data_IF_596599501676
#
_entry.id   IF_596599501676
#
_cell.length_a   1.000
_cell.length_b   1.000
_cell.length_c   1.000
_cell.angle_alpha   90.00
_cell.angle_beta   90.00
_cell.angle_gamma   90.00
#
_symmetry.space_group_name_H-M   'P 1'
#
loop_
_entity.id
_entity.type
_entity.pdbx_description
1 polymer ?
#
# COMPACT_ATOMS: atom_id res chain seq x y z
N UNK A 1 -6.92 14.97 -4.50
CA UNK A 1 -6.47 13.48 -5.21
C UNK A 1 -7.28 12.68 -4.99
N UNK A 2 -7.29 11.90 -6.70
CA UNK A 2 -8.74 11.04 -6.61
C UNK A 2 -7.58 9.83 -7.25
N UNK A 3 -8.40 8.50 -6.74
CA UNK A 3 -8.15 7.32 -6.86
C UNK A 3 -8.83 6.59 -8.21
N UNK A 4 -8.67 5.60 -8.61
CA UNK A 4 -9.06 5.39 -10.33
C UNK A 4 -9.33 3.57 -9.94
N UNK A 5 -10.34 2.92 -9.86
CA UNK A 5 -10.49 1.27 -10.00
C UNK A 5 -10.77 1.30 -11.66
N UNK A 6 -10.59 0.37 -12.45
CA UNK A 6 -10.70 0.27 -13.80
C UNK A 6 -11.06 -1.20 -14.23
N UNK A 7 -11.24 -1.73 -14.84
CA UNK A 7 -11.44 -2.99 -15.53
C UNK A 7 -10.85 -2.63 -17.25
N UNK A 8 -10.92 -3.29 -18.31
CA UNK A 8 -10.61 -3.85 -19.49
C UNK A 8 -11.15 -2.55 -20.32
N UNK A 9 -12.66 -2.18 -20.11
CA UNK A 9 -13.69 -1.64 -20.61
C UNK A 9 -14.24 0.05 -19.73
N UNK A 10 -13.89 0.41 -18.41
CA UNK A 10 -14.60 0.71 -17.81
C UNK A 10 -13.74 1.15 -16.57
N UNK A 11 -14.39 2.38 -15.76
CA UNK A 11 -13.76 2.63 -14.55
C UNK A 11 -14.70 3.17 -13.56
N UNK A 12 -14.35 3.61 -11.97
CA UNK A 12 -14.74 3.90 -11.44
C UNK A 12 -13.64 4.89 -10.54
N UNK A 13 -14.10 5.89 -9.39
CA UNK A 13 -13.76 6.97 -8.61
C UNK A 13 -13.91 6.76 -7.96
N UNK A 14 -12.79 6.62 -6.81
CA UNK A 14 -12.36 6.79 -5.30
C UNK A 14 -12.34 8.12 -4.87
N UNK A 15 -12.81 8.70 -3.81
CA UNK A 15 -12.48 9.87 -3.26
C UNK A 15 -11.96 9.79 -1.61
N UNK A 16 -11.27 10.15 -1.70
CA UNK A 16 -10.73 10.31 -0.25
C UNK A 16 -11.66 10.50 0.89
N UNK A 17 -11.74 9.86 2.26
CA UNK A 17 -12.09 9.92 3.35
C UNK A 17 -11.49 10.08 4.52
N UNK A 18 -11.93 11.25 4.68
CA UNK A 18 -11.13 12.28 5.78
C UNK A 18 -9.99 12.25 5.46
N UNK A 19 -9.90 13.22 4.05
CA UNK A 19 -8.48 13.52 3.58
C UNK A 19 -7.62 12.28 2.97
N UNK A 20 -7.89 10.71 3.68
CA UNK A 20 -6.92 10.07 3.34
C UNK A 20 -7.65 9.43 2.02
N UNK A 21 -6.79 8.69 1.09
CA UNK A 21 -6.95 8.15 0.02
C UNK A 21 -5.85 6.35 0.14
N UNK A 22 -6.65 5.37 0.95
CA UNK A 22 -6.42 4.42 1.09
C UNK A 22 -6.46 2.88 0.12
N UNK A 23 -6.04 2.47 -0.42
CA UNK A 23 -6.28 1.28 -1.62
C UNK A 23 -5.08 -0.12 -1.42
N UNK A 24 -5.72 -1.56 -2.03
CA UNK A 24 -4.71 -1.77 -1.68
C UNK A 24 -4.66 -2.70 -3.11
N UNK A 25 -5.17 -4.39 -3.43
CA UNK A 25 -5.14 -4.66 -4.83
C UNK A 25 -6.91 -5.38 -5.21
N UNK A 26 -7.50 -5.22 -4.12
CA UNK A 26 -8.88 -5.67 -4.46
C UNK A 26 -9.63 -4.35 -4.56
N UNK A 27 -10.85 -4.73 -5.67
CA UNK A 27 -11.57 -3.52 -5.11
C UNK A 27 -12.42 -3.49 -4.18
N UNK A 28 -12.89 -2.04 -4.13
CA UNK A 28 -13.34 -1.12 -3.00
C UNK A 28 -14.90 -0.88 -3.62
N UNK A 29 -14.80 -0.86 -4.88
CA UNK A 29 -15.97 -0.09 -5.16
C UNK A 29 -17.15 -0.70 -5.61
N UNK A 30 -18.32 -1.27 -5.27
CA UNK A 30 -18.97 -2.60 -5.66
C UNK A 30 -19.61 -2.76 -7.13
N UNK A 31 -19.26 -2.34 -7.94
CA UNK A 31 -19.40 -2.37 -9.39
C UNK A 31 -18.66 -3.36 -9.57
N UNK A 32 -16.94 -3.71 -9.44
CA UNK A 32 -15.89 -4.64 -9.41
C UNK A 32 -15.80 -5.75 -8.95
N UNK A 33 -16.38 -5.41 -7.84
CA UNK A 33 -16.47 -6.49 -6.67
C UNK A 33 -16.86 -7.89 -7.21
N UNK A 34 -17.86 -7.94 -8.08
CA UNK A 34 -18.20 -9.58 -8.60
C UNK A 34 -17.07 -9.56 -9.31
N UNK A 35 -16.38 -9.87 -10.37
CA UNK A 35 -14.94 -9.78 -11.35
C UNK A 35 -13.94 -9.76 -10.14
N UNK A 36 -13.93 -9.58 -8.97
CA UNK A 36 -12.43 -9.09 -8.49
C UNK A 36 -11.94 -10.59 -8.32
N UNK A 37 -10.88 -10.74 -8.89
CA UNK A 37 -10.14 -12.08 -8.73
C UNK A 37 -8.78 -11.97 -7.20
N UNK A 38 -8.67 -10.52 -6.46
CA UNK A 38 -7.99 -10.56 -5.52
C UNK A 38 -8.09 -11.34 -4.31
N UNK A 39 -9.04 -11.83 -4.22
CA UNK A 39 -9.70 -12.66 -2.90
C UNK A 39 -9.09 -14.16 -3.17
N UNK A 40 -8.99 -14.44 -4.24
CA UNK A 40 -8.29 -15.86 -4.91
C UNK A 40 -6.84 -15.58 -5.04
N UNK A 41 -6.40 -14.81 -5.84
CA UNK A 41 -4.53 -14.37 -5.77
C UNK A 41 -3.89 -13.58 -4.98
N UNK A 42 -4.60 -12.99 -4.42
CA UNK A 42 -4.07 -11.95 -2.86
C UNK A 42 -4.96 -11.63 -2.07
N UNK A 43 -5.35 -12.76 -1.23
CA UNK A 43 -6.09 -12.75 -0.29
C UNK A 43 -5.85 -11.67 1.02
N UNK A 44 -4.56 -11.88 1.02
CA UNK A 44 -3.83 -10.91 2.31
C UNK A 44 -3.92 -9.63 2.11
N UNK A 45 -4.41 -9.06 0.34
CA UNK A 45 -4.81 -7.56 0.34
C UNK A 45 -5.79 -6.99 1.24
N UNK A 46 -7.14 -7.62 1.92
CA UNK A 46 -7.72 -7.35 2.41
C UNK A 46 -7.52 -6.78 3.72
N UNK A 47 -6.16 -7.99 4.36
CA UNK A 47 -5.47 -7.36 5.77
C UNK A 47 -4.43 -6.10 5.76
N UNK A 48 -4.05 -5.79 4.35
CA UNK A 48 -3.29 -5.26 4.44
C UNK A 48 -4.19 -3.69 4.27
N UNK A 49 -5.28 -3.30 4.01
CA UNK A 49 -5.54 -2.33 3.51
C UNK A 49 -6.58 -1.92 4.71
N UNK A 50 -6.84 -2.94 5.42
CA UNK A 50 -7.82 -3.27 7.29
C UNK A 50 -6.49 -2.78 7.64
N UNK A 51 -5.38 -2.85 7.98
CA UNK A 51 -3.71 -2.23 8.70
C UNK A 51 -3.36 -1.16 8.39
N UNK A 52 -3.32 -0.94 6.92
CA UNK A 52 -3.29 0.67 6.76
C UNK A 52 -4.26 1.32 7.11
N UNK A 53 -5.34 1.03 7.25
CA UNK A 53 -6.52 1.77 7.75
C UNK A 53 -6.27 2.46 8.77
N UNK A 54 -6.59 1.16 9.49
CA UNK A 54 -5.74 1.53 10.97
C UNK A 54 -5.14 2.45 11.69
N UNK A 55 -3.36 2.06 10.87
CA UNK A 55 -2.64 2.33 11.52
C UNK A 55 -2.73 4.37 10.85
N UNK A 56 -3.26 4.18 9.57
CA UNK A 56 -3.70 5.90 9.35
C UNK A 56 -4.65 6.65 10.37
N UNK A 57 -5.55 5.67 10.98
CA UNK A 57 -6.58 6.53 11.56
C UNK A 57 -5.92 7.01 13.23
N UNK A 58 -5.12 6.27 13.32
CA UNK A 58 -4.48 6.08 14.67
C UNK A 58 -3.54 7.50 14.54
N UNK A 59 -2.62 7.44 13.52
CA UNK A 59 -2.26 8.74 13.01
C UNK A 59 -2.45 9.82 12.52
N UNK A 60 -3.96 10.22 12.16
CA UNK A 60 -4.41 11.18 11.71
C UNK A 60 -4.08 12.23 12.19
N UNK A 61 -3.80 13.40 11.45
CA UNK A 61 -3.76 14.94 11.45
C UNK A 61 -2.12 14.93 11.91
N UNK A 62 -1.55 13.75 11.97
CA UNK A 62 0.35 14.03 12.21
C UNK A 62 1.14 13.07 11.78
N UNK A 63 0.49 12.15 10.55
CA UNK A 63 1.19 11.61 9.40
C UNK A 63 2.46 12.68 8.56
N UNK A 64 2.97 11.79 8.85
CA UNK A 64 4.76 12.46 8.05
C UNK A 64 5.83 11.39 7.57
N UNK A 65 6.77 11.60 7.41
CA UNK A 65 7.69 10.55 6.31
C UNK A 65 7.80 9.91 6.88
N UNK A 66 8.55 9.78 8.70
CA UNK A 66 8.61 8.59 9.63
C UNK A 66 7.41 7.80 9.55
N UNK A 67 6.71 7.95 10.09
CA UNK A 67 5.05 7.67 10.57
C UNK A 67 4.91 6.72 8.64
N UNK A 68 5.02 7.35 7.86
CA UNK A 68 4.94 6.33 6.18
C UNK A 68 6.01 5.63 6.30
N UNK A 69 7.14 5.51 6.75
CA UNK A 69 8.46 4.57 6.91
C UNK A 69 7.73 3.62 7.63
N UNK A 70 7.37 4.14 8.95
CA UNK A 70 6.82 2.40 9.50
C UNK A 70 5.72 1.53 8.78
N UNK A 71 4.48 2.50 8.49
CA UNK A 71 3.56 1.22 8.13
C UNK A 71 4.06 0.49 6.70
N UNK A 72 5.24 1.30 6.38
CA UNK A 72 5.65 0.70 4.77
C UNK A 72 6.70 -0.57 5.11
N UNK A 73 7.05 -0.59 6.28
CA UNK A 73 8.24 -1.62 6.95
C UNK A 73 7.38 -2.85 7.83
N UNK A 74 6.05 -2.05 7.90
CA UNK A 74 5.31 -2.81 8.90
C UNK A 74 5.07 -4.87 8.11
N UNK A 75 5.37 -5.42 9.55
CA UNK A 75 4.96 -7.21 9.01
C UNK A 75 3.90 -8.32 9.85
N UNK A 76 2.65 -6.95 9.84
CA UNK A 76 2.12 -7.59 10.79
C UNK A 76 1.34 -8.50 9.75
N UNK A 77 0.67 -10.12 10.05
CA UNK A 77 0.65 -11.24 9.23
C UNK A 77 1.86 -11.37 7.82
N UNK A 78 3.07 -11.53 8.21
CA UNK A 78 4.45 -11.78 7.69
C UNK A 78 3.95 -13.42 7.36
N UNK A 79 4.71 -14.06 6.48
CA UNK A 79 5.34 -13.30 5.19
C UNK A 79 4.38 -12.15 4.12
N UNK A 80 2.79 -12.53 4.25
CA UNK A 80 2.16 -11.57 3.85
C UNK A 80 1.50 -10.28 4.06
N UNK A 81 2.75 -9.52 4.45
CA UNK A 81 2.39 -8.33 5.40
C UNK A 81 2.62 -7.39 4.65
N UNK A 82 2.19 -6.02 4.62
CA UNK A 82 2.71 -4.70 3.90
C UNK A 82 3.87 -4.46 3.43
N UNK A 83 5.11 -4.61 4.47
CA UNK A 83 6.80 -5.16 3.81
C UNK A 83 6.09 -6.56 3.88
N UNK A 84 6.19 -6.97 1.88
CA UNK A 84 5.96 -8.95 2.13
C UNK A 84 7.41 -8.79 1.50
N UNK A 85 7.72 -10.43 2.59
CA UNK A 85 9.02 -11.37 2.12
C UNK A 85 8.83 -12.72 1.51
N UNK A 86 9.59 -12.98 0.95
CA UNK A 86 9.75 -14.57 0.01
C UNK A 86 9.33 -15.85 1.56
N UNK A 87 8.04 -16.07 0.51
CA UNK A 87 7.37 -17.61 1.53
C UNK A 87 8.16 -18.71 0.74
N UNK A 88 9.30 -19.75 1.30
CA UNK A 88 9.86 -20.70 1.23
C UNK A 88 9.25 -21.72 0.95
N UNK A 89 7.55 -21.80 1.51
CA UNK A 89 6.83 -22.85 1.65
C UNK A 89 5.81 -22.44 0.00
N UNK A 90 5.66 -21.49 -0.15
CA UNK A 90 4.85 -21.34 -0.90
C UNK A 90 5.21 -21.26 -3.09
N UNK A 91 4.34 -22.23 -3.84
CA UNK A 91 5.10 -22.53 -4.90
C UNK A 91 4.94 -21.25 -5.91
N UNK A 92 4.50 -20.28 -5.84
CA UNK A 92 4.55 -19.02 -6.40
C UNK A 92 4.80 -17.63 -5.07
N UNK A 93 6.04 -16.77 -5.03
CA UNK A 93 5.59 -16.10 -4.17
C UNK A 93 6.32 -14.51 -4.57
N UNK A 94 6.00 -13.57 -3.66
CA UNK A 94 6.13 -12.10 -4.63
C UNK A 94 7.15 -11.54 -3.08
N UNK A 95 7.54 -10.18 -2.87
CA UNK A 95 8.54 -9.51 -2.30
C UNK A 95 8.02 -8.07 -2.49
N UNK A 96 8.15 -7.42 -2.11
CA UNK A 96 8.26 -5.93 -1.54
C UNK A 96 9.54 -5.29 -2.45
N UNK A 97 9.95 -4.60 -3.47
CA UNK A 97 11.10 -4.67 -4.02
C UNK A 97 11.20 -3.46 -3.70
N UNK A 98 10.27 -2.55 -3.75
CA UNK A 98 10.42 -1.00 -3.11
C UNK A 98 9.54 -0.44 -2.78
N UNK A 99 9.82 0.82 -1.86
CA UNK A 99 9.07 1.86 -1.40
C UNK A 99 9.41 3.01 -2.15
N UNK A 100 8.09 3.90 -1.95
CA UNK A 100 8.01 5.05 -2.21
C UNK A 100 7.19 5.79 -1.61
N UNK A 101 7.98 7.09 -0.58
CA UNK A 101 6.84 8.44 0.05
C UNK A 101 7.47 9.76 -0.96
N UNK A 102 6.45 10.06 -1.22
CA UNK A 102 6.52 11.31 -1.71
C UNK A 102 5.98 12.24 -0.91
N UNK A 103 7.03 13.65 -1.00
CA UNK A 103 6.76 15.22 0.19
C UNK A 103 6.36 15.79 -1.07
N UNK A 104 5.21 16.32 -2.11
CA UNK A 104 5.18 16.91 -3.07
C UNK A 104 5.33 19.01 -2.75
N UNK A 105 5.33 18.97 -0.97
CA UNK A 105 5.23 20.38 -0.83
C UNK A 105 6.72 20.58 -0.58
N UNK A 106 7.98 19.43 -0.28
CA UNK A 106 9.20 19.70 0.03
C UNK A 106 9.89 19.49 -1.94
N UNK A 107 8.95 19.31 -2.68
CA UNK A 107 9.87 18.58 -4.02
C UNK A 107 10.98 17.46 -3.34
N UNK A 108 9.92 16.24 -2.80
CA UNK A 108 10.95 15.47 -2.16
C UNK A 108 10.48 14.06 -2.54
N UNK A 109 10.98 12.55 -2.62
CA UNK A 109 10.90 11.46 -2.74
C UNK A 109 11.79 10.97 -1.90
N UNK A 110 11.24 9.76 -1.15
CA UNK A 110 12.21 8.99 -0.36
C UNK A 110 12.52 7.62 -0.80
N UNK A 111 13.06 6.81 -1.13
CA UNK A 111 13.16 5.77 -2.18
C UNK A 111 14.06 4.53 -1.17
N UNK A 112 13.37 3.37 -0.96
CA UNK A 112 14.00 2.24 -0.56
C UNK A 112 14.03 1.03 -1.59
N UNK A 113 15.09 0.74 -1.97
CA UNK A 113 15.22 -0.16 -2.98
C UNK A 113 15.55 -1.60 -2.56
N UNK A 114 14.32 -2.56 -2.15
CA UNK A 114 14.22 -3.75 -1.19
C UNK A 114 12.84 -2.90 -0.50
N UNK A 115 13.09 -4.55 0.81
CA UNK A 115 12.08 -4.28 1.72
C UNK A 115 13.00 -2.98 2.48
N UNK A 116 11.46 -2.23 2.63
CA UNK A 116 11.77 -0.88 3.75
C UNK A 116 12.19 -1.22 4.94
N UNK A 117 12.03 -2.70 5.57
CA UNK A 117 12.72 -3.05 6.97
C UNK A 117 14.38 -3.16 7.27
N UNK A 118 14.64 -3.19 5.53
CA UNK A 118 15.70 -3.81 5.34
C UNK A 118 16.48 -2.67 4.46
N UNK A 119 16.31 -1.74 4.25
CA UNK A 119 16.84 -0.58 3.07
C UNK A 119 16.78 0.42 3.77
N UNK A 120 17.91 1.05 3.76
CA UNK A 120 17.30 2.68 3.98
C UNK A 120 17.07 3.68 3.11
N UNK A 121 16.30 4.34 3.48
CA UNK A 121 15.51 5.38 2.23
C UNK A 121 16.80 6.72 1.72
N UNK A 122 16.65 6.98 0.70
CA UNK A 122 17.19 7.69 0.06
C UNK A 122 16.42 8.54 -0.56
N UNK A 123 16.50 9.84 -0.20
CA UNK A 123 16.20 11.16 -0.43
C UNK A 123 16.25 11.50 -1.98
N UNK A 124 15.58 11.95 -2.72
CA UNK A 124 15.94 12.82 -4.10
C UNK A 124 15.04 13.77 -3.88
N UNK A 125 15.42 14.92 -4.42
CA UNK A 125 15.11 16.13 -4.51
C UNK A 125 14.85 17.09 -5.88
N UNK A 126 13.98 17.78 -6.39
CA UNK A 126 13.67 18.50 -7.53
C UNK A 126 14.13 20.05 -7.13
#
# INVERSE_FOLDING_TARGET
MLGYESIHNDFEIIRPEKDLLLHSNHYLTERFKEGDTAPQYQPDSYHSLDRIRSFMNQHYGHINVETVMEILADHEHHPYSICRHIDPAAPISSVTLASFIAVPAEGAIYIAAGNPCEQDYVRYSF
#
